data_IF_160644564904
#
_entry.id   IF_160644564904
#
_cell.length_a   1.000
_cell.length_b   1.000
_cell.length_c   1.000
_cell.angle_alpha   90.00
_cell.angle_beta   90.00
_cell.angle_gamma   90.00
#
_symmetry.space_group_name_H-M   'P 1'
#
loop_
_entity.id
_entity.type
_entity.pdbx_description
1 polymer ?
#
# COMPACT_ATOMS: atom_id res chain seq x y z
N UNK A 1 1.33 0.92 7.25
CA UNK A 1 0.58 0.03 6.76
C UNK A 1 -0.99 0.62 6.32
N UNK A 2 -1.19 0.76 5.07
CA UNK A 2 -2.65 1.40 4.51
C UNK A 2 -2.99 0.27 3.52
N UNK A 3 -4.32 -0.27 3.79
CA UNK A 3 -5.34 -0.68 2.88
C UNK A 3 -6.30 0.59 2.42
N UNK A 4 -5.96 1.46 1.43
CA UNK A 4 -6.81 2.48 0.88
C UNK A 4 -8.44 2.05 0.43
N UNK A 5 -8.53 0.49 -0.08
CA UNK A 5 -9.72 0.66 -0.37
C UNK A 5 -9.84 1.04 -2.01
N UNK A 6 -11.03 1.64 -1.98
CA UNK A 6 -11.49 2.76 -3.42
C UNK A 6 -10.60 3.60 -3.59
N UNK A 7 -10.10 4.13 -2.89
CA UNK A 7 -9.29 5.56 -2.74
C UNK A 7 -8.04 5.33 -3.49
N UNK A 8 -7.52 3.74 -3.29
CA UNK A 8 -6.40 3.65 -3.96
C UNK A 8 -6.11 4.58 -5.50
N UNK A 9 -7.69 4.31 -6.18
CA UNK A 9 -7.74 4.19 -7.86
C UNK A 9 -8.26 5.79 -7.81
N UNK A 10 -8.66 6.77 -6.99
CA UNK A 10 -9.03 8.16 -6.60
C UNK A 10 -8.63 9.32 -5.99
N UNK A 11 -7.85 8.78 -4.73
CA UNK A 11 -7.72 9.96 -3.91
C UNK A 11 -6.30 10.07 -4.27
N UNK A 12 -6.20 11.33 -4.97
CA UNK A 12 -4.92 12.30 -5.27
C UNK A 12 -4.56 13.03 -3.71
N UNK A 13 -5.62 13.38 -2.56
CA UNK A 13 -5.42 13.87 -1.13
C UNK A 13 -4.54 12.79 -0.44
N UNK A 14 -5.07 11.81 -0.38
CA UNK A 14 -4.36 10.64 0.14
C UNK A 14 -2.98 10.36 -0.01
N UNK A 15 -2.70 10.42 -1.57
CA UNK A 15 -0.72 10.57 -1.52
C UNK A 15 -0.33 11.92 -1.31
N UNK A 16 -1.20 13.16 -1.03
CA UNK A 16 -0.37 14.16 -0.60
C UNK A 16 -0.42 13.86 1.15
N UNK A 17 -1.04 13.34 1.43
CA UNK A 17 -0.89 13.02 3.02
C UNK A 17 0.20 12.24 3.17
N UNK A 18 0.59 11.27 2.65
CA UNK A 18 1.58 10.09 2.59
C UNK A 18 2.86 10.80 2.02
N UNK A 19 3.13 11.57 1.27
CA UNK A 19 4.32 12.49 0.82
C UNK A 19 4.56 13.77 1.72
N UNK A 20 3.31 14.29 2.50
CA UNK A 20 3.98 15.03 3.39
C UNK A 20 4.18 14.67 4.76
N UNK A 21 4.23 13.56 5.08
CA UNK A 21 4.64 12.85 6.26
C UNK A 21 5.71 11.68 6.07
N UNK A 22 7.11 12.44 7.01
CA UNK A 22 8.14 11.07 6.72
C UNK A 22 8.55 9.78 7.71
N UNK A 23 7.19 9.22 7.05
CA UNK A 23 6.75 8.06 7.53
C UNK A 23 6.55 6.70 6.54
N UNK A 24 7.12 5.60 6.41
CA UNK A 24 7.04 4.62 5.42
C UNK A 24 5.79 3.85 5.12
N UNK A 25 5.15 4.26 4.31
CA UNK A 25 4.03 3.87 4.06
C UNK A 25 4.23 1.85 3.13
N UNK A 26 3.48 0.91 4.09
CA UNK A 26 3.78 -0.12 2.58
C UNK A 26 1.62 -0.32 2.41
N UNK A 27 1.57 -0.22 1.23
CA UNK A 27 0.65 -0.37 0.53
C UNK A 27 -0.40 -1.94 0.72
N UNK A 28 -1.79 -2.33 1.21
CA UNK A 28 -2.19 -3.87 1.13
C UNK A 28 -3.12 -3.59 0.67
N UNK A 29 -3.63 -4.74 -0.14
CA UNK A 29 -5.26 -4.94 -0.69
C UNK A 29 -5.13 -6.57 -0.40
N UNK A 30 -6.34 -7.05 0.28
CA UNK A 30 -6.77 -8.30 0.08
C UNK A 30 -6.75 -9.11 -1.07
N UNK A 31 -7.49 -8.34 -2.02
CA UNK A 31 -7.75 -9.22 -3.30
C UNK A 31 -6.30 -8.75 -4.30
N UNK A 32 -6.49 -9.54 -5.50
CA UNK A 32 -5.34 -9.09 -6.34
C UNK A 32 -5.90 -7.91 -7.22
N UNK A 33 -5.81 -6.57 -7.35
CA UNK A 33 -6.56 -5.74 -7.81
C UNK A 33 -6.03 -5.64 -9.52
N UNK A 34 -4.87 -6.02 -9.80
CA UNK A 34 -4.32 -6.34 -11.02
C UNK A 34 -5.41 -7.53 -12.10
N UNK A 35 -5.93 -8.49 -11.13
CA UNK A 35 -6.62 -9.51 -11.78
C UNK A 35 -8.24 -8.93 -11.93
N UNK A 36 -8.88 -7.89 -11.21
CA UNK A 36 -9.81 -7.22 -11.86
C UNK A 36 -10.06 -6.37 -12.65
N UNK A 37 -11.23 -5.57 -12.38
CA UNK A 37 -11.79 -4.23 -13.73
C UNK A 37 -10.54 -3.63 -13.39
N UNK A 38 -10.84 -2.84 -15.29
CA UNK A 38 -9.43 -1.85 -15.55
C UNK A 38 -9.03 -0.41 -14.27
N UNK A 39 -10.47 -0.03 -14.23
CA UNK A 39 -9.87 1.41 -13.13
C UNK A 39 -9.44 0.81 -11.59
N UNK A 40 -9.71 -0.42 -11.53
CA UNK A 40 -8.33 -1.07 -9.93
C UNK A 40 -7.34 -1.34 -10.42
N UNK A 41 -7.16 -1.62 -11.37
CA UNK A 41 -5.50 -1.65 -11.91
C UNK A 41 -4.62 -0.34 -11.78
N UNK A 42 -4.88 0.53 -11.78
CA UNK A 42 -4.20 2.02 -11.29
C UNK A 42 -4.37 2.27 -9.64
N UNK A 43 -3.26 2.31 -9.04
CA UNK A 43 -2.96 2.09 -7.86
C UNK A 43 -2.59 3.96 -8.04
N UNK A 44 -2.96 5.06 -7.33
CA UNK A 44 -2.57 6.68 -6.83
C UNK A 44 -1.50 6.52 -5.75
N UNK A 45 -1.53 5.74 -4.70
CA UNK A 45 -0.54 5.30 -3.48
C UNK A 45 0.24 4.41 -4.08
N UNK A 46 0.66 3.71 -4.83
CA UNK A 46 1.66 2.51 -5.30
C UNK A 46 2.88 3.11 -5.54
N UNK A 47 2.68 4.67 -6.56
CA UNK A 47 3.98 5.10 -7.05
C UNK A 47 4.78 6.00 -5.48
N UNK A 48 3.68 6.29 -4.53
CA UNK A 48 4.79 7.00 -3.15
C UNK A 48 4.78 6.18 -1.48
N UNK A 49 4.38 4.38 -2.07
CA UNK A 49 4.56 3.52 -0.91
C UNK A 49 5.98 2.88 -0.93
N UNK A 50 6.65 2.61 0.07
CA UNK A 50 7.67 1.68 0.19
C UNK A 50 7.58 0.71 -0.38
N UNK A 51 6.52 -0.02 -0.50
CA UNK A 51 6.28 -1.20 -1.42
C UNK A 51 4.43 -2.14 -1.54
N UNK A 52 4.22 -2.34 -2.34
CA UNK A 52 2.75 -2.66 -2.06
C UNK A 52 2.22 -4.45 -1.64
N UNK A 53 1.53 -5.15 -1.15
CA UNK A 53 1.35 -6.25 -1.07
C UNK A 53 -0.23 -6.41 -1.59
N UNK A 54 0.02 -7.46 -2.28
CA UNK A 54 -1.60 -7.58 -3.38
C UNK A 54 -2.08 -8.83 -3.76
N UNK A 55 -3.10 -9.37 -3.39
CA UNK A 55 -3.86 -10.85 -3.35
C UNK A 55 -4.28 -11.58 -2.54
N UNK A 56 -3.35 -11.68 -1.14
CA UNK A 56 -2.80 -12.62 -0.57
C UNK A 56 -3.97 -12.85 0.58
N UNK A 57 -5.09 -12.31 0.81
CA UNK A 57 -6.03 -11.90 1.56
C UNK A 57 -5.86 -11.23 3.30
N UNK A 58 -6.56 -11.85 4.12
CA UNK A 58 -5.87 -11.57 5.32
C UNK A 58 -4.34 -11.37 5.47
N UNK A 59 -3.60 -12.35 4.86
CA UNK A 59 -2.06 -12.62 4.80
C UNK A 59 -1.12 -11.59 4.23
N UNK A 60 -2.04 -10.75 3.41
CA UNK A 60 -1.62 -9.48 3.04
C UNK A 60 -0.74 -8.83 4.06
N UNK A 61 -1.83 -8.03 5.09
CA UNK A 61 -1.31 -7.37 6.15
C UNK A 61 -0.16 -8.05 7.30
N UNK A 62 -0.19 -9.66 7.18
CA UNK A 62 1.03 -10.26 7.97
C UNK A 62 2.45 -9.60 6.78
N UNK A 63 2.30 -10.03 5.68
CA UNK A 63 3.46 -10.11 4.94
C UNK A 63 3.78 -8.18 4.85
N UNK A 64 2.76 -7.38 5.46
CA UNK A 64 3.49 -5.38 5.15
C UNK A 64 3.89 -5.66 6.75
N UNK A 65 3.34 -6.41 7.92
CA UNK A 65 4.14 -6.09 9.17
C UNK A 65 5.22 -6.65 9.04
N UNK A 66 5.97 -7.78 8.61
CA UNK A 66 7.70 -8.33 8.44
C UNK A 66 8.18 -7.08 7.19
N UNK A 67 7.70 -6.71 6.42
CA UNK A 67 8.42 -5.64 5.40
C UNK A 67 8.56 -4.71 6.52
N UNK A 68 7.31 -3.98 7.11
CA UNK A 68 8.15 -2.83 7.64
C UNK A 68 9.02 -2.81 8.95
N UNK A 69 8.45 -4.13 9.91
CA UNK A 69 9.56 -4.44 10.68
C UNK A 69 11.15 -4.45 10.35
N UNK A 70 11.37 -5.37 9.14
CA UNK A 70 12.55 -5.29 8.52
C UNK A 70 12.72 -3.91 8.28
N UNK A 71 12.32 -2.91 7.26
CA UNK A 71 12.63 -1.29 7.42
C UNK A 71 12.93 -0.89 8.56
N UNK A 72 12.47 -0.67 9.37
CA UNK A 72 12.52 -0.31 11.10
C UNK A 72 13.73 -0.82 11.90
N UNK A 73 14.41 -1.77 11.80
CA UNK A 73 15.47 -2.40 12.01
C UNK A 73 17.20 -2.17 11.43
N UNK A 74 16.43 -1.74 9.83
CA UNK A 74 17.57 -1.19 8.82
C UNK A 74 17.91 0.07 9.21
N UNK A 75 17.17 0.94 9.77
CA UNK A 75 17.82 2.51 9.58
C UNK A 75 17.85 2.82 11.05
N UNK A 76 18.13 1.55 11.83
CA UNK A 76 18.71 1.67 13.53
C UNK A 76 20.26 1.11 13.37
#
# INVERSE_FOLDING_TARGET
>A
ILNAGAFTHTSIALVDAILAVDIPVVEVHMSNIYGREEFRKHSYISPVALGGVFGFGKNSYLLAILAVNQQLQTKL
#
